data_IF_659252414591
#
_entry.id   IF_659252414591
#
_cell.length_a   1.000
_cell.length_b   1.000
_cell.length_c   1.000
_cell.angle_alpha   90.00
_cell.angle_beta   90.00
_cell.angle_gamma   90.00
#
_symmetry.space_group_name_H-M   'P 1'
#
loop_
_entity.id
_entity.type
_entity.pdbx_description
1 polymer ?
#
# COMPACT_ATOMS: atom_id res chain seq x y z
N UNK A 1 -27.42 5.43 10.69
CA UNK A 1 -25.53 5.33 11.41
C UNK A 1 -24.96 5.88 9.82
N UNK A 2 -24.05 6.73 9.93
CA UNK A 2 -22.78 6.38 8.53
C UNK A 2 -21.60 6.07 9.46
N UNK A 3 -22.04 4.34 8.78
CA UNK A 3 -20.88 3.64 8.65
C UNK A 3 -19.93 4.80 8.14
N UNK A 4 -18.88 5.07 9.50
CA UNK A 4 -17.37 5.47 9.57
C UNK A 4 -16.46 4.52 8.55
N UNK A 5 -16.05 4.71 7.58
CA UNK A 5 -15.00 4.12 6.94
C UNK A 5 -14.06 3.87 7.39
N UNK A 6 -13.68 2.36 7.35
CA UNK A 6 -12.76 1.72 8.22
C UNK A 6 -10.75 2.59 7.97
N UNK A 7 -10.29 2.57 9.30
CA UNK A 7 -9.00 2.76 8.44
C UNK A 7 -8.46 1.70 7.67
N UNK A 8 -7.90 1.78 6.66
CA UNK A 8 -6.91 1.20 5.83
C UNK A 8 -5.49 1.37 6.11
N UNK A 9 -4.63 0.21 6.57
CA UNK A 9 -3.42 0.24 6.68
C UNK A 9 -2.65 -0.05 5.51
N UNK A 10 -2.11 1.16 5.34
CA UNK A 10 -0.99 1.21 3.87
C UNK A 10 0.45 0.72 4.10
N UNK A 11 0.83 -0.40 3.36
CA UNK A 11 2.17 -0.52 4.22
C UNK A 11 3.27 -1.04 2.99
N UNK A 12 4.06 0.33 3.09
CA UNK A 12 5.31 -0.10 1.37
C UNK A 12 6.12 -0.56 1.62
N UNK A 13 6.56 -1.67 0.83
CA UNK A 13 7.74 -2.68 0.70
C UNK A 13 8.92 -2.46 0.01
N UNK A 14 10.09 -1.66 0.39
CA UNK A 14 10.82 -1.27 -0.47
C UNK A 14 12.48 -2.39 -0.43
N UNK A 15 13.06 -1.94 -1.66
CA UNK A 15 14.38 -2.54 -1.34
C UNK A 15 15.54 -1.77 -0.80
N UNK A 16 16.37 -1.98 0.16
CA UNK A 16 17.32 -1.34 0.53
C UNK A 16 18.38 -1.41 -0.62
N UNK A 17 19.30 -0.36 -0.21
CA UNK A 17 20.84 -0.12 -0.77
C UNK A 17 20.21 0.20 -2.22
N UNK A 18 19.12 0.27 -2.88
CA UNK A 18 19.10 0.38 -4.75
C UNK A 18 18.26 1.87 -4.61
N UNK A 19 19.15 2.52 -5.35
CA UNK A 19 19.29 4.21 -5.65
C UNK A 19 18.67 3.65 -7.45
N UNK A 20 17.31 4.25 -7.61
CA UNK A 20 16.56 4.38 -8.93
C UNK A 20 15.31 5.14 -9.25
N UNK A 21 15.06 5.60 -10.28
CA UNK A 21 13.74 6.19 -10.84
C UNK A 21 12.80 5.79 -10.56
N UNK A 22 12.90 4.26 -11.00
CA UNK A 22 11.66 3.08 -11.02
C UNK A 22 11.15 2.80 -9.31
N UNK A 23 11.87 3.25 -8.18
CA UNK A 23 11.53 3.06 -6.98
C UNK A 23 10.96 4.32 -6.87
N UNK A 24 11.76 5.94 -6.83
CA UNK A 24 10.78 7.21 -6.71
C UNK A 24 9.56 6.85 -7.32
N UNK A 25 9.16 7.00 -8.75
CA UNK A 25 8.28 6.55 -9.57
C UNK A 25 7.31 5.59 -8.86
N UNK A 26 7.52 4.12 -8.39
CA UNK A 26 6.53 3.43 -7.63
C UNK A 26 6.32 3.91 -5.90
N UNK A 27 7.47 4.57 -5.18
CA UNK A 27 6.61 5.33 -4.32
C UNK A 27 6.09 6.75 -4.84
N UNK A 28 5.80 7.30 -5.69
CA UNK A 28 5.11 9.39 -6.13
C UNK A 28 3.60 8.43 -6.19
N UNK A 29 3.85 7.51 -6.88
CA UNK A 29 2.33 6.64 -7.60
C UNK A 29 1.60 6.54 -5.93
N UNK A 30 2.03 5.32 -5.41
CA UNK A 30 1.56 4.89 -4.35
C UNK A 30 1.07 6.20 -3.20
N UNK A 31 2.18 7.85 -2.71
CA UNK A 31 1.90 8.45 -2.41
C UNK A 31 0.71 9.36 -2.93
N UNK A 32 1.01 9.67 -4.09
CA UNK A 32 -0.62 9.73 -4.94
C UNK A 32 -1.74 9.08 -4.73
N UNK A 33 -1.53 8.33 -4.90
CA UNK A 33 -2.79 7.21 -3.57
C UNK A 33 -3.59 7.76 -2.92
N UNK A 34 -2.73 7.33 -1.54
CA UNK A 34 -2.33 7.91 -0.07
C UNK A 34 -3.42 9.05 0.20
N UNK A 35 -2.54 9.76 -0.20
CA UNK A 35 -3.11 11.44 0.13
C UNK A 35 -4.27 11.67 -0.29
N UNK A 36 -4.95 11.18 -1.29
CA UNK A 36 -6.03 11.65 -1.60
C UNK A 36 -7.35 11.20 -0.53
N UNK A 37 -6.86 9.99 0.48
CA UNK A 37 -7.78 9.25 1.45
C UNK A 37 -6.92 9.46 2.49
N UNK A 38 -6.55 10.69 3.51
CA UNK A 38 -6.26 11.01 4.18
C UNK A 38 -6.68 10.45 6.12
N UNK A 39 -7.75 10.49 5.82
CA UNK A 39 -8.73 10.00 7.26
C UNK A 39 -8.98 8.76 6.82
N UNK A 40 -8.64 8.07 6.08
CA UNK A 40 -8.85 6.61 6.14
C UNK A 40 -7.79 5.78 5.66
N UNK A 41 -6.70 6.04 5.72
CA UNK A 41 -5.25 5.68 5.24
C UNK A 41 -4.36 5.65 6.62
N UNK A 42 -3.42 4.84 7.23
CA UNK A 42 -2.60 4.60 7.93
C UNK A 42 -1.56 4.11 6.93
N UNK A 43 -0.63 4.93 6.70
CA UNK A 43 0.20 4.85 5.74
C UNK A 43 1.98 4.52 6.59
N UNK A 44 2.52 3.55 5.65
CA UNK A 44 3.82 3.47 6.40
C UNK A 44 4.62 2.63 5.17
N UNK A 45 5.91 2.76 5.50
CA UNK A 45 7.11 2.62 4.98
C UNK A 45 7.67 1.47 5.76
N UNK A 46 8.47 -0.15 5.00
CA UNK A 46 9.15 -0.91 5.34
C UNK A 46 10.14 -1.60 4.61
N UNK A 47 11.17 -2.57 5.21
CA UNK A 47 11.91 -2.69 4.07
C UNK A 47 11.49 -4.02 3.20
N UNK A 48 11.84 -4.56 1.79
CA UNK A 48 11.38 -5.84 1.84
C UNK A 48 12.12 -7.21 2.21
N UNK A 49 13.19 -6.38 3.22
CA UNK A 49 13.65 -7.75 3.94
C UNK A 49 13.32 -7.81 5.32
N UNK A 50 12.08 -7.18 6.01
CA UNK A 50 11.25 -7.36 6.83
C UNK A 50 10.74 -8.33 6.94
N UNK A 51 10.48 -9.27 8.25
CA UNK A 51 9.88 -10.43 8.85
C UNK A 51 8.05 -9.82 8.13
N UNK A 52 7.70 -8.34 8.41
CA UNK A 52 6.50 -8.25 7.81
C UNK A 52 6.19 -8.37 6.01
N UNK A 53 7.37 -8.19 5.44
CA UNK A 53 7.45 -8.34 3.94
C UNK A 53 7.14 -9.36 3.65
N UNK A 54 8.19 -10.48 4.18
CA UNK A 54 8.06 -11.58 4.08
C UNK A 54 6.59 -12.17 4.26
N UNK A 55 6.41 -12.52 5.36
CA UNK A 55 5.01 -12.61 5.93
C UNK A 55 3.60 -12.27 4.58
N UNK A 56 3.88 -11.21 4.17
CA UNK A 56 2.95 -10.35 3.26
C UNK A 56 3.57 -11.38 1.97
N UNK A 57 4.32 -12.07 1.62
CA UNK A 57 4.35 -12.47 0.47
C UNK A 57 5.31 -11.97 -0.45
N UNK A 58 6.07 -10.25 -0.38
CA UNK A 58 6.65 -9.12 -0.83
C UNK A 58 8.14 -9.99 -1.59
N UNK A 59 8.52 -10.29 -2.67
CA UNK A 59 9.83 -10.99 -3.01
C UNK A 59 10.86 -9.46 -3.63
N UNK A 60 10.18 -8.34 -3.89
CA UNK A 60 11.40 -7.29 -4.22
C UNK A 60 11.07 -5.96 -3.96
N UNK A 61 9.66 -5.14 -4.29
CA UNK A 61 8.57 -4.55 -3.57
C UNK A 61 7.31 -4.82 -3.94
N UNK A 62 6.61 -4.11 -2.86
CA UNK A 62 5.16 -4.50 -2.75
C UNK A 62 4.05 -3.37 -2.20
N UNK A 63 3.15 -3.16 -1.98
CA UNK A 63 2.04 -2.21 -1.35
C UNK A 63 0.98 -3.37 -0.63
N UNK A 64 1.21 -3.50 0.43
CA UNK A 64 0.18 -4.33 1.37
C UNK A 64 -0.97 -3.15 1.60
N UNK A 65 -2.31 -3.00 1.22
CA UNK A 65 -3.27 -2.65 1.61
C UNK A 65 -4.31 -3.31 2.66
N UNK A 66 -4.10 -3.63 3.81
CA UNK A 66 -5.16 -4.21 4.67
C UNK A 66 -4.45 -5.64 4.27
N UNK A 67 -5.26 -6.22 3.42
CA UNK A 67 -5.13 -7.77 3.50
C UNK A 67 -4.59 -8.33 1.98
N UNK A 68 -4.64 -7.26 0.82
CA UNK A 68 -4.17 -7.16 -0.39
C UNK A 68 -3.07 -6.45 -0.83
N UNK A 69 -2.53 -7.73 -0.91
CA UNK A 69 -0.89 -7.08 -1.83
C UNK A 69 -1.05 -7.06 -3.06
N UNK A 70 -0.64 -5.66 -3.69
CA UNK A 70 -0.11 -4.81 -5.40
C UNK A 70 1.25 -5.06 -4.87
N UNK A 71 1.62 -5.84 -5.86
CA UNK A 71 3.76 -6.60 -6.44
C UNK A 71 3.48 -6.09 -7.65
N UNK A 72 4.54 -5.57 -8.43
CA UNK A 72 5.10 -5.49 -9.86
C UNK A 72 5.39 -3.97 -9.98
N UNK A 73 4.42 -2.70 -10.90
CA UNK A 73 4.33 -1.56 -11.06
C UNK A 73 2.73 -1.08 -10.97
N UNK A 74 2.23 -1.05 -10.07
CA UNK A 74 0.86 -1.05 -10.21
C UNK A 74 0.80 0.61 -10.41
N UNK A 75 -0.81 1.35 -10.95
CA UNK A 75 -0.79 2.85 -11.32
C UNK A 75 -1.47 3.21 -9.99
N UNK A 76 -1.78 5.11 -9.98
CA UNK A 76 -1.99 5.03 -8.77
C UNK A 76 -3.39 4.55 -8.21
N UNK A 77 -3.97 4.61 -9.65
CA UNK A 77 -5.49 3.93 -9.58
C UNK A 77 -6.06 2.84 -9.24
N UNK A 78 -5.30 1.97 -9.43
CA UNK A 78 -5.09 0.58 -8.95
C UNK A 78 -4.65 0.40 -7.51
N UNK A 79 -3.93 1.34 -6.83
CA UNK A 79 -3.54 1.19 -5.78
C UNK A 79 -4.84 2.12 -4.60
N UNK A 80 -5.55 3.51 -5.01
CA UNK A 80 -6.43 3.76 -4.95
C UNK A 80 -7.69 2.62 -4.92
N UNK A 81 -7.90 2.16 -5.75
CA UNK A 81 -9.22 1.04 -6.05
C UNK A 81 -9.29 0.19 -5.20
N UNK A 82 -7.51 -0.34 -4.60
CA UNK A 82 -7.43 -1.78 -3.54
C UNK A 82 -7.80 -0.53 -2.10
N UNK A 83 -7.42 0.37 -1.66
CA UNK A 83 -7.71 1.15 -0.46
C UNK A 83 -8.96 1.52 -0.51
N UNK A 84 -9.92 1.93 -1.36
CA UNK A 84 -11.62 2.12 -1.20
C UNK A 84 -12.49 0.37 -1.11
N UNK A 85 -11.78 -0.71 -1.82
CA UNK A 85 -12.22 -1.62 -1.61
C UNK A 85 -12.12 -2.62 -0.58
N UNK A 86 -11.14 -2.22 -0.08
CA UNK A 86 -10.66 -2.15 1.77
C UNK A 86 -11.53 -2.01 2.54
N UNK A 87 -11.42 -0.47 2.32
CA UNK A 87 -12.35 0.54 3.34
C UNK A 87 -14.05 0.18 3.24
N UNK A 88 -14.16 -0.31 2.13
CA UNK A 88 -15.64 -1.10 2.35
C UNK A 88 -15.80 -2.17 2.60
N UNK A 89 -14.81 -2.92 2.97
CA UNK A 89 -14.92 -4.53 3.15
C UNK A 89 -15.70 -4.98 4.37
N UNK A 90 -16.86 -5.15 4.41
CA UNK A 90 -17.71 -5.56 5.39
C UNK A 90 -17.19 -6.58 6.28
N UNK A 91 -16.66 -7.32 7.59
CA UNK A 91 -16.35 -8.36 7.95
C UNK A 91 -16.58 -9.89 7.72
N UNK A 92 -16.24 -10.66 7.19
CA UNK A 92 -16.50 -12.20 7.23
C UNK A 92 -16.20 -12.40 8.65
#
# INVERSE_FOLDING_TARGET
MKNMPRIVKVRVFLPVGVCGCSQTDFIARTYQAVRKHPDIVDYGEDSAGSEAAKRAGVTYRGILIGRRLLQGNPTSDQIEEAILAEANRTED
#
